data_IF_951475847134
#
_entry.id   IF_951475847134
#
_cell.length_a   1.000
_cell.length_b   1.000
_cell.length_c   1.000
_cell.angle_alpha   90.00
_cell.angle_beta   90.00
_cell.angle_gamma   90.00
#
_symmetry.space_group_name_H-M   'P 1'
#
loop_
_entity.id
_entity.type
_entity.pdbx_description
1 polymer ?
#
# COMPACT_ATOMS: atom_id res chain seq x y z
N UNK A 1 -29.97 3.84 96.97
CA UNK A 1 -30.28 3.99 95.73
C UNK A 1 -28.56 3.10 95.03
N UNK A 2 -29.06 2.31 93.88
CA UNK A 2 -27.86 1.75 93.33
C UNK A 2 -27.00 2.82 91.90
N UNK A 3 -25.90 3.15 91.97
CA UNK A 3 -25.35 3.70 90.93
C UNK A 3 -25.28 2.53 90.10
N UNK A 4 -25.83 2.95 88.68
CA UNK A 4 -25.23 2.26 87.24
C UNK A 4 -23.90 2.82 86.75
N UNK A 5 -22.93 2.05 86.63
CA UNK A 5 -22.08 1.95 86.14
C UNK A 5 -22.47 2.34 84.32
N UNK A 6 -21.92 3.31 83.70
CA UNK A 6 -22.03 3.55 82.38
C UNK A 6 -20.68 3.21 81.92
N UNK A 7 -20.64 1.95 80.98
CA UNK A 7 -19.36 1.29 80.44
C UNK A 7 -19.73 2.17 79.07
N UNK A 8 -18.56 2.79 78.39
CA UNK A 8 -18.47 3.51 77.22
C UNK A 8 -17.98 2.83 76.87
N UNK A 9 -18.54 1.97 75.32
CA UNK A 9 -17.62 1.14 74.34
C UNK A 9 -17.76 1.98 72.93
N UNK A 10 -16.02 2.21 73.27
CA UNK A 10 -15.63 3.13 71.97
C UNK A 10 -15.55 2.19 70.69
N UNK A 11 -16.09 2.58 69.71
CA UNK A 11 -16.75 2.08 68.73
C UNK A 11 -15.34 2.11 67.93
N UNK A 12 -14.33 1.39 67.69
CA UNK A 12 -13.42 1.92 67.09
C UNK A 12 -13.97 1.31 65.02
N UNK A 13 -14.21 2.76 64.66
CA UNK A 13 -14.85 2.63 63.04
C UNK A 13 -13.80 2.62 62.56
N UNK A 14 -13.29 0.72 62.50
CA UNK A 14 -12.54 0.87 60.90
C UNK A 14 -12.64 1.14 59.43
N UNK A 15 -12.41 2.63 58.73
CA UNK A 15 -12.51 2.86 58.00
C UNK A 15 -11.85 1.63 56.76
N UNK A 16 -12.23 1.05 56.12
CA UNK A 16 -12.22 0.33 55.17
C UNK A 16 -11.97 1.17 53.82
N UNK A 17 -10.96 1.63 53.83
CA UNK A 17 -10.67 1.85 52.33
C UNK A 17 -10.53 0.46 51.55
N UNK A 18 -11.13 0.82 50.31
CA UNK A 18 -11.46 0.09 49.53
C UNK A 18 -9.69 -0.16 48.80
N UNK A 19 -8.96 -1.16 49.18
CA UNK A 19 -7.67 -1.27 48.28
C UNK A 19 -7.91 -1.78 46.72
N UNK A 20 -8.72 -0.55 46.24
CA UNK A 20 -8.52 -1.08 44.27
C UNK A 20 -7.39 -1.44 44.24
N UNK A 21 -6.80 -2.95 44.10
CA UNK A 21 -6.09 -3.44 43.25
C UNK A 21 -6.10 -3.21 41.84
N UNK A 22 -5.24 -2.31 41.57
CA UNK A 22 -4.50 -1.82 39.97
C UNK A 22 -4.26 -3.04 39.35
N UNK A 23 -5.24 -3.94 38.55
CA UNK A 23 -4.47 -4.96 37.61
C UNK A 23 -3.46 -4.11 37.15
N UNK A 24 -2.43 -4.74 36.52
CA UNK A 24 -1.34 -4.17 35.71
C UNK A 24 -1.84 -4.39 34.50
N UNK A 25 -1.76 -3.86 33.11
CA UNK A 25 -2.30 -3.54 32.21
C UNK A 25 -1.42 -4.52 31.45
N UNK A 26 -2.03 -5.69 30.82
CA UNK A 26 -0.82 -6.79 29.72
C UNK A 26 -0.61 -6.39 28.81
N UNK A 27 0.17 -6.87 28.29
CA UNK A 27 0.57 -6.31 26.63
C UNK A 27 0.07 -5.88 26.11
N UNK A 28 -1.12 -6.73 25.78
CA UNK A 28 -2.17 -6.66 24.76
C UNK A 28 -2.82 -5.39 24.86
N UNK A 29 -3.21 -5.01 26.17
CA UNK A 29 -3.83 -3.96 26.74
C UNK A 29 -3.11 -2.98 26.21
N UNK A 30 -1.91 -2.65 26.61
CA UNK A 30 -1.00 -1.80 26.24
C UNK A 30 -0.71 -1.17 24.81
N UNK A 31 -0.65 -2.40 24.29
CA UNK A 31 -0.57 -2.54 22.53
C UNK A 31 -1.54 -2.34 21.72
N UNK A 32 -3.26 -2.44 22.46
CA UNK A 32 -4.06 -2.46 21.52
C UNK A 32 -4.46 -0.88 20.62
N UNK A 33 -4.80 -1.91 19.22
CA UNK A 33 -4.72 -1.20 18.01
C UNK A 33 -3.41 -0.56 17.52
N UNK A 34 -2.52 -1.13 18.13
CA UNK A 34 -1.19 -0.97 17.44
C UNK A 34 -0.65 -1.91 16.23
N UNK A 35 -0.11 -1.23 15.00
CA UNK A 35 0.72 -2.27 13.93
C UNK A 35 1.80 -2.75 15.14
N UNK A 36 2.37 -4.08 14.77
CA UNK A 36 3.23 -4.07 15.05
C UNK A 36 4.05 -5.13 13.81
N UNK A 37 5.59 -5.16 13.98
CA UNK A 37 6.42 -5.52 13.04
C UNK A 37 7.25 -6.09 13.64
N UNK A 38 7.65 -8.36 13.43
CA UNK A 38 8.14 -8.75 14.20
C UNK A 38 9.53 -8.49 13.90
N UNK A 39 10.65 -8.11 14.79
CA UNK A 39 11.96 -8.04 14.05
C UNK A 39 12.85 -9.21 13.97
N UNK A 40 12.35 -9.98 14.61
CA UNK A 40 13.46 -11.22 14.80
C UNK A 40 13.15 -12.00 13.82
N UNK A 41 11.94 -12.38 12.39
CA UNK A 41 11.77 -13.24 12.04
C UNK A 41 11.77 -12.29 10.76
N UNK A 42 10.98 -12.94 9.29
CA UNK A 42 10.62 -12.55 8.22
C UNK A 42 10.42 -10.74 7.89
N UNK A 43 9.91 -9.98 8.96
CA UNK A 43 9.52 -8.61 9.21
C UNK A 43 8.18 -8.82 9.08
N UNK A 44 7.55 -10.30 10.05
CA UNK A 44 6.19 -10.19 9.69
C UNK A 44 5.45 -8.90 10.75
N UNK A 45 4.26 -8.42 9.95
CA UNK A 45 3.50 -7.36 10.55
C UNK A 45 2.13 -8.02 10.89
N UNK A 46 1.65 -7.19 12.18
CA UNK A 46 0.32 -7.88 13.01
C UNK A 46 -0.24 -6.77 13.36
N UNK A 47 -1.53 -6.97 13.74
CA UNK A 47 -2.64 -6.01 14.39
C UNK A 47 -3.03 -6.37 15.66
N UNK A 48 -3.25 -5.54 16.40
CA UNK A 48 -3.72 -5.84 17.54
C UNK A 48 -5.57 -5.32 17.91
N UNK A 49 -6.17 -5.84 17.71
CA UNK A 49 -7.16 -5.83 17.83
C UNK A 49 -8.08 -4.91 18.94
N UNK A 50 -8.36 -3.64 19.08
CA UNK A 50 -8.63 -2.98 20.09
C UNK A 50 -9.93 -3.90 20.80
N UNK A 51 -10.50 -4.24 20.29
CA UNK A 51 -12.44 -4.84 20.78
C UNK A 51 -11.77 -6.48 21.82
N UNK A 52 -10.55 -7.17 21.28
CA UNK A 52 -10.48 -8.40 21.75
C UNK A 52 -8.88 -8.49 22.08
N UNK A 53 -8.26 -7.34 22.24
CA UNK A 53 -6.89 -7.40 22.89
C UNK A 53 -5.83 -8.88 21.96
N UNK A 54 -6.42 -9.22 20.87
CA UNK A 54 -6.06 -10.28 19.85
C UNK A 54 -5.42 -9.93 18.65
N UNK A 55 -3.89 -10.87 18.34
CA UNK A 55 -3.44 -10.12 17.18
C UNK A 55 -3.77 -10.72 15.63
N UNK A 56 -3.80 -10.34 14.85
CA UNK A 56 -4.30 -10.15 13.68
C UNK A 56 -2.79 -10.25 12.72
N UNK A 57 -2.66 -11.59 11.74
CA UNK A 57 -1.66 -11.46 10.86
C UNK A 57 -2.17 -10.68 10.07
N UNK A 58 -0.81 -9.50 9.76
CA UNK A 58 -0.80 -8.57 8.06
C UNK A 58 -0.21 -8.65 6.97
N UNK A 59 0.54 -10.09 7.47
CA UNK A 59 1.80 -10.05 6.91
C UNK A 59 2.18 -10.61 5.11
N UNK A 60 0.76 -11.12 4.84
CA UNK A 60 0.43 -11.07 3.01
C UNK A 60 -0.98 -9.89 3.05
N UNK A 61 -0.66 -9.93 1.50
CA UNK A 61 -1.74 -8.80 1.32
C UNK A 61 -3.32 -8.92 1.42
N UNK A 62 -3.35 -10.16 1.07
CA UNK A 62 -4.43 -11.03 0.93
C UNK A 62 -4.95 -10.92 2.57
N UNK A 63 -4.64 -11.20 3.03
CA UNK A 63 -5.12 -11.58 4.91
C UNK A 63 -5.48 -9.93 5.44
N UNK A 64 -4.15 -9.32 4.74
CA UNK A 64 -4.26 -7.83 5.40
C UNK A 64 -5.91 -6.75 4.86
N UNK A 65 -6.21 -7.78 3.94
CA UNK A 65 -7.31 -7.14 2.97
C UNK A 65 -8.44 -7.43 3.96
N UNK A 66 -8.54 -8.95 4.01
CA UNK A 66 -9.68 -9.78 4.79
C UNK A 66 -9.75 -9.05 6.23
N UNK A 67 -8.21 -8.64 6.89
CA UNK A 67 -8.46 -8.01 8.08
C UNK A 67 -9.14 -6.67 7.84
N UNK A 68 -8.89 -5.88 6.96
CA UNK A 68 -9.30 -4.81 6.89
C UNK A 68 -10.50 -4.55 6.95
N UNK A 69 -11.41 -5.28 6.29
CA UNK A 69 -12.59 -5.64 5.85
C UNK A 69 -13.36 -5.86 6.92
N UNK A 70 -13.26 -7.00 7.54
CA UNK A 70 -13.83 -7.87 8.47
C UNK A 70 -13.78 -7.27 9.66
N UNK A 71 -12.77 -6.14 10.60
CA UNK A 71 -12.33 -5.87 11.64
C UNK A 71 -12.56 -3.92 11.21
N UNK A 72 -12.84 -3.42 10.25
CA UNK A 72 -13.37 -2.05 9.75
C UNK A 72 -14.39 -1.99 10.54
N UNK A 73 -14.47 -0.73 11.07
CA UNK A 73 -15.79 -0.17 11.66
C UNK A 73 -16.50 1.08 10.39
N UNK A 74 -17.58 0.25 9.84
CA UNK A 74 -18.22 1.57 9.08
C UNK A 74 -18.56 2.46 9.73
N UNK A 75 -17.96 3.70 8.77
CA UNK A 75 -18.06 5.14 8.95
C UNK A 75 -19.00 5.95 8.04
N UNK A 76 -19.84 7.22 8.47
CA UNK A 76 -20.43 7.73 7.42
C UNK A 76 -20.08 8.94 6.95
N UNK A 77 -19.94 9.06 5.63
CA UNK A 77 -19.07 10.39 4.96
C UNK A 77 -19.16 11.80 6.08
N UNK A 78 -20.36 11.85 6.24
CA UNK A 78 -20.90 13.26 7.14
C UNK A 78 -19.48 13.34 8.98
N UNK A 79 -19.22 11.70 9.07
CA UNK A 79 -18.80 11.89 10.65
C UNK A 79 -17.14 12.07 9.67
N UNK A 80 -16.56 11.39 9.43
CA UNK A 80 -15.48 11.21 8.38
C UNK A 80 -15.03 12.81 7.79
N UNK A 81 -16.15 13.35 7.71
CA UNK A 81 -15.68 14.92 7.01
C UNK A 81 -15.89 15.99 8.23
N UNK A 82 -16.44 15.29 9.52
CA UNK A 82 -16.61 16.06 10.74
C UNK A 82 -15.06 16.49 11.06
N UNK A 83 -14.12 15.48 10.73
CA UNK A 83 -12.91 14.85 12.14
C UNK A 83 -11.66 15.99 11.65
N UNK A 84 -12.04 15.97 9.87
CA UNK A 84 -10.87 16.89 9.69
C UNK A 84 -9.97 16.19 9.12
N UNK A 85 -9.50 14.89 9.30
CA UNK A 85 -8.24 13.93 9.27
C UNK A 85 -7.39 13.32 10.81
N UNK A 86 -8.36 13.63 12.07
CA UNK A 86 -8.02 13.57 13.47
C UNK A 86 -9.40 12.80 14.08
N UNK A 87 -9.29 11.41 13.82
CA UNK A 87 -10.23 10.65 14.43
C UNK A 87 -10.15 10.90 15.70
N UNK A 88 -11.55 10.87 16.40
CA UNK A 88 -12.33 10.86 18.13
C UNK A 88 -11.52 9.75 18.96
N UNK A 89 -10.83 10.33 20.03
CA UNK A 89 -10.06 9.36 20.81
C UNK A 89 -10.69 7.91 20.95
N UNK A 90 -11.73 7.77 21.00
CA UNK A 90 -13.07 6.37 20.81
C UNK A 90 -12.41 4.99 19.76
N UNK A 91 -11.92 5.85 18.51
CA UNK A 91 -11.10 5.36 17.40
C UNK A 91 -9.62 5.15 17.29
N UNK A 92 -9.41 5.51 18.78
CA UNK A 92 -7.94 5.48 18.47
C UNK A 92 -7.41 3.58 18.46
N UNK A 93 -6.54 3.61 17.11
CA UNK A 93 -6.38 2.38 16.79
C UNK A 93 -7.03 1.31 15.89
N UNK A 94 -8.04 1.85 15.69
CA UNK A 94 -9.29 1.33 14.74
C UNK A 94 -9.29 1.24 13.18
N UNK A 95 -9.35 0.42 12.55
CA UNK A 95 -9.34 0.41 11.07
C UNK A 95 -11.13 0.95 10.90
N UNK A 96 -11.01 2.21 10.10
CA UNK A 96 -12.90 2.52 9.68
C UNK A 96 -12.63 2.70 8.10
N UNK A 97 -13.57 2.14 7.60
CA UNK A 97 -14.26 1.77 6.35
C UNK A 97 -15.37 3.21 5.84
N UNK A 98 -15.06 3.68 5.01
CA UNK A 98 -15.58 4.63 4.12
C UNK A 98 -16.83 4.23 3.69
N UNK A 99 -17.64 3.65 4.25
CA UNK A 99 -18.72 2.65 3.55
C UNK A 99 -19.54 3.37 2.07
N UNK A 100 -19.26 4.39 2.13
CA UNK A 100 -19.81 5.07 0.98
C UNK A 100 -19.08 5.55 -0.20
N UNK A 101 -17.85 5.68 0.76
CA UNK A 101 -16.78 6.12 -0.67
C UNK A 101 -15.77 4.61 -1.41
N UNK A 102 -16.64 4.04 -1.92
CA UNK A 102 -15.96 2.14 -2.18
C UNK A 102 -15.24 1.45 -1.52
N UNK A 103 -15.74 2.20 0.30
CA UNK A 103 -15.51 1.07 1.06
C UNK A 103 -13.59 1.17 1.31
N UNK A 104 -13.07 2.93 1.04
CA UNK A 104 -12.15 3.24 1.57
C UNK A 104 -11.53 3.56 2.85
N UNK A 105 -10.22 2.39 3.31
CA UNK A 105 -9.86 2.34 4.51
C UNK A 105 -9.22 3.28 5.19
N UNK A 106 -8.90 3.66 6.40
CA UNK A 106 -8.16 4.45 7.35
C UNK A 106 -7.72 3.30 8.40
N UNK A 107 -6.77 3.78 9.01
CA UNK A 107 -6.12 3.41 9.98
C UNK A 107 -6.17 5.11 11.11
N UNK A 108 -6.64 5.06 12.48
CA UNK A 108 -7.01 6.16 13.49
C UNK A 108 -5.41 5.84 14.17
N UNK A 109 -4.23 6.64 14.13
CA UNK A 109 -3.16 6.29 14.86
C UNK A 109 -3.73 6.49 16.36
N UNK A 110 -3.33 5.17 17.27
CA UNK A 110 -3.69 5.65 18.49
C UNK A 110 -2.91 6.52 19.64
N UNK A 111 -1.67 7.35 18.68
CA UNK A 111 -1.44 8.31 19.55
C UNK A 111 -1.68 9.49 19.24
N UNK A 112 -1.47 9.94 17.73
CA UNK A 112 -2.11 11.25 17.45
C UNK A 112 -3.59 11.63 16.97
N UNK A 113 -4.40 10.58 16.82
CA UNK A 113 -5.76 10.07 15.47
C UNK A 113 -5.47 10.52 15.02
N UNK A 114 -3.92 10.72 14.35
CA UNK A 114 -4.43 10.74 12.39
C UNK A 114 -5.03 9.64 11.56
N UNK A 115 -5.33 9.60 10.79
CA UNK A 115 -6.11 9.24 9.79
C UNK A 115 -5.19 8.83 8.53
N UNK A 116 -4.52 7.62 8.77
CA UNK A 116 -3.65 7.45 7.77
C UNK A 116 -4.87 6.39 6.42
N UNK A 117 -4.49 6.69 5.49
CA UNK A 117 -4.89 5.77 4.14
C UNK A 117 -4.33 4.46 4.23
N UNK A 118 -5.27 3.51 4.05
CA UNK A 118 -5.15 2.22 2.97
C UNK A 118 -5.22 1.65 2.25
N UNK A 119 -6.02 2.57 1.52
CA UNK A 119 -6.91 1.76 0.50
C UNK A 119 -6.23 1.51 -0.87
N UNK A 120 -4.44 2.38 -0.59
CA UNK A 120 -3.95 1.52 -1.98
C UNK A 120 -2.76 0.61 -0.97
N UNK A 121 -2.30 -0.29 -1.49
CA UNK A 121 -1.34 -1.23 -0.61
C UNK A 121 -0.36 -0.75 -0.16
N UNK A 122 0.72 0.47 -1.55
CA UNK A 122 1.56 1.14 -0.50
C UNK A 122 1.31 2.03 0.31
N UNK A 123 0.44 2.63 0.12
CA UNK A 123 0.00 3.42 1.58
C UNK A 123 0.09 2.70 2.86
N UNK A 124 -1.13 1.13 2.76
CA UNK A 124 -0.58 0.61 3.85
C UNK A 124 0.66 0.31 4.10
N UNK A 125 1.94 -0.49 3.40
CA UNK A 125 2.62 -0.95 4.02
C UNK A 125 3.60 0.86 4.01
N UNK A 126 3.27 1.81 3.43
CA UNK A 126 3.98 3.47 4.22
C UNK A 126 3.17 3.03 5.74
N UNK A 127 2.48 3.10 6.08
CA UNK A 127 1.40 2.84 7.67
C UNK A 127 2.12 2.18 8.30
N UNK A 128 2.25 0.79 8.10
CA UNK A 128 2.94 -0.11 8.65
C UNK A 128 4.43 0.01 8.77
N UNK A 129 5.46 0.20 7.74
CA UNK A 129 6.45 0.67 7.97
C UNK A 129 6.64 2.32 9.05
N UNK A 130 6.11 2.82 8.70
CA UNK A 130 6.20 4.08 9.80
C UNK A 130 6.00 4.24 11.60
N UNK A 131 4.72 3.81 11.25
CA UNK A 131 3.71 3.65 12.36
C UNK A 131 4.17 2.10 13.16
N UNK A 132 4.64 1.45 12.68
CA UNK A 132 4.37 -0.23 12.94
C UNK A 132 5.68 -0.40 14.39
N UNK A 133 5.37 -1.19 15.24
CA UNK A 133 5.97 -0.85 16.53
C UNK A 133 7.40 -2.33 16.58
N UNK A 134 8.63 -2.20 16.45
CA UNK A 134 9.61 -3.67 16.44
C UNK A 134 9.05 -4.32 17.95
N UNK A 135 8.46 -5.66 17.85
CA UNK A 135 8.00 -6.62 18.37
C UNK A 135 8.97 -7.85 18.54
N UNK A 136 9.68 -8.38 19.96
CA UNK A 136 10.76 -9.71 19.84
C UNK A 136 9.25 -10.78 19.91
N UNK A 137 9.47 -11.88 19.39
CA UNK A 137 8.98 -13.56 19.48
C UNK A 137 8.38 -13.97 20.62
N UNK A 138 9.21 -13.47 21.84
CA UNK A 138 8.93 -13.59 23.10
C UNK A 138 7.47 -12.94 23.40
N UNK A 139 7.87 -11.26 23.43
CA UNK A 139 6.70 -10.58 23.47
C UNK A 139 5.38 -10.81 22.56
N UNK A 140 5.38 -10.88 21.30
CA UNK A 140 4.85 -11.03 20.59
C UNK A 140 3.87 -12.56 21.11
N UNK A 141 4.52 -13.68 21.15
CA UNK A 141 3.68 -14.96 22.00
C UNK A 141 3.07 -15.29 23.31
N UNK A 142 3.72 -13.73 23.85
CA UNK A 142 2.23 -13.37 25.35
C UNK A 142 1.04 -12.60 24.98
N UNK A 143 0.82 -12.24 23.45
CA UNK A 143 -0.47 -12.10 22.52
C UNK A 143 -0.93 -13.23 21.80
N UNK A 144 -2.07 -13.33 22.21
CA UNK A 144 -3.05 -14.89 21.94
C UNK A 144 -3.53 -14.32 20.47
N UNK A 145 -3.29 -15.14 19.36
CA UNK A 145 -3.57 -15.24 18.09
C UNK A 145 -5.08 -14.87 18.16
N UNK A 146 -5.60 -13.72 17.15
CA UNK A 146 -7.51 -14.24 16.76
C UNK A 146 -7.68 -15.37 16.25
N UNK A 147 -8.08 -16.49 16.86
CA UNK A 147 -8.60 -17.72 16.40
C UNK A 147 -9.38 -18.00 14.96
N UNK A 148 -10.06 -16.39 14.77
CA UNK A 148 -10.61 -16.64 13.26
C UNK A 148 -9.26 -16.58 11.78
N UNK A 149 -8.41 -16.18 12.28
CA UNK A 149 -7.65 -16.19 11.45
C UNK A 149 -6.07 -16.67 12.18
N UNK A 150 -6.25 -17.54 12.73
CA UNK A 150 -5.56 -18.25 13.09
C UNK A 150 -4.75 -19.81 11.90
N UNK A 151 -5.43 -19.93 11.10
CA UNK A 151 -4.99 -20.87 10.18
C UNK A 151 -3.69 -20.03 8.89
N UNK A 152 -4.28 -18.70 8.94
CA UNK A 152 -3.55 -17.89 8.28
C UNK A 152 -2.37 -17.47 9.01
N UNK A 153 -2.13 -17.35 10.36
CA UNK A 153 -0.84 -17.28 11.06
C UNK A 153 0.06 -18.34 11.09
N UNK A 154 -0.13 -19.32 10.87
CA UNK A 154 0.62 -20.76 11.02
C UNK A 154 0.71 -21.27 9.87
N UNK A 155 0.37 -21.09 8.34
CA UNK A 155 0.66 -21.19 7.05
C UNK A 155 1.67 -21.17 6.95
N UNK A 156 3.12 -21.59 6.33
CA UNK A 156 4.17 -21.86 6.29
C UNK A 156 4.66 -20.94 4.80
N UNK A 157 4.35 -19.85 4.63
CA UNK A 157 4.97 -19.40 3.20
C UNK A 157 4.19 -17.74 3.61
N UNK A 158 5.92 -16.67 3.68
CA UNK A 158 5.78 -15.49 3.39
C UNK A 158 7.13 -14.82 2.87
N UNK A 159 6.97 -14.34 1.73
CA UNK A 159 8.06 -13.27 1.30
C UNK A 159 8.39 -12.49 2.16
N UNK A 160 10.25 -12.09 2.82
CA UNK A 160 10.52 -10.80 3.72
C UNK A 160 9.68 -9.89 3.35
N UNK A 161 9.32 -8.95 4.04
CA UNK A 161 8.92 -6.91 3.96
C UNK A 161 10.55 -7.03 3.39
N UNK A 162 10.63 -6.22 2.55
CA UNK A 162 11.92 -5.07 2.28
C UNK A 162 12.75 -4.32 3.33
N UNK A 163 13.66 -5.18 3.89
CA UNK A 163 14.52 -4.11 4.77
C UNK A 163 14.20 -2.69 4.88
N UNK A 164 14.12 -2.56 6.05
CA UNK A 164 14.14 -1.13 6.35
C UNK A 164 15.66 -0.39 6.21
N UNK A 165 15.57 0.29 5.62
CA UNK A 165 17.06 0.94 5.49
C UNK A 165 17.15 2.11 6.90
N UNK A 166 18.50 1.81 6.90
CA UNK A 166 18.80 2.72 8.21
C UNK A 166 18.89 3.99 8.38
N UNK A 167 17.74 4.95 8.95
CA UNK A 167 18.06 6.40 9.07
C UNK A 167 19.74 6.32 9.86
N UNK A 168 20.80 6.62 9.12
CA UNK A 168 21.51 7.31 9.72
C UNK A 168 21.29 8.83 10.38
N UNK A 169 20.63 8.53 11.81
CA UNK A 169 20.76 9.96 12.91
C UNK A 169 22.40 10.50 12.68
N UNK A 170 22.46 12.08 11.87
CA UNK A 170 23.42 12.62 11.91
C UNK A 170 23.28 14.21 11.45
N UNK A 171 22.81 14.62 12.62
CA UNK A 171 22.75 16.18 13.27
C UNK A 171 22.19 17.35 11.91
N UNK A 172 21.16 17.46 12.83
CA UNK A 172 20.70 18.92 12.07
C UNK A 172 21.59 19.82 13.26
N UNK A 173 22.41 21.10 12.56
CA UNK A 173 22.72 22.39 13.31
C UNK A 173 22.87 23.57 12.39
N UNK A 174 22.60 24.16 12.33
CA UNK A 174 21.89 25.81 11.94
C UNK A 174 23.18 26.49 11.58
N UNK A 175 23.68 27.27 9.98
CA UNK A 175 23.29 28.36 10.37
C UNK A 175 23.81 29.13 8.83
N UNK A 176 23.23 30.71 9.00
CA UNK A 176 22.97 31.30 7.97
C UNK A 176 24.29 32.29 7.02
N UNK A 177 23.98 33.01 6.30
CA UNK A 177 24.91 33.75 5.53
C UNK A 177 25.32 34.16 4.62
N UNK A 178 24.93 34.94 3.32
CA UNK A 178 25.90 34.49 1.85
C UNK A 178 26.82 35.10 1.75
N UNK A 179 26.82 35.51 0.50
CA UNK A 179 27.29 36.83 -0.11
C UNK A 179 27.36 36.85 -1.28
N UNK A 180 27.32 37.66 -2.42
CA UNK A 180 27.88 37.76 -3.88
C UNK A 180 28.94 37.53 -4.18
N UNK A 181 29.26 36.81 -5.79
CA UNK A 181 29.91 38.04 -6.44
C UNK A 181 29.86 37.28 -8.24
N UNK A 182 29.36 38.41 -8.61
CA UNK A 182 29.20 38.63 -9.83
C UNK A 182 30.65 38.84 -10.62
N UNK A 183 31.41 38.27 -11.51
CA UNK A 183 32.43 39.18 -12.16
C UNK A 183 31.84 38.73 -13.84
N UNK A 184 32.32 39.67 -14.86
CA UNK A 184 31.84 39.73 -15.99
C UNK A 184 32.92 39.89 -16.61
N UNK A 185 33.49 39.35 -17.74
CA UNK A 185 33.85 40.20 -19.20
C UNK A 185 34.65 38.97 -19.93
N UNK A 186 33.92 39.20 -21.09
CA UNK A 186 34.43 39.82 -21.99
C UNK A 186 35.08 39.42 -22.77
N UNK A 187 34.47 39.71 -24.40
CA UNK A 187 34.15 40.29 -25.41
C UNK A 187 34.07 39.78 -26.49
N UNK A 188 32.86 40.62 -27.28
CA UNK A 188 32.71 40.68 -28.94
C UNK A 188 33.38 39.98 -29.86
N UNK A 189 33.35 39.58 -31.14
CA UNK A 189 33.52 39.77 -32.57
C UNK A 189 32.05 39.95 -33.55
N UNK A 190 31.96 41.09 -34.36
CA UNK A 190 31.09 41.04 -35.13
C UNK A 190 30.62 40.29 -36.39
N UNK A 191 29.55 39.94 -36.87
CA UNK A 191 28.79 39.82 -38.21
C UNK A 191 29.34 39.93 -39.59
N UNK A 192 28.77 38.91 -40.35
CA UNK A 192 27.56 39.72 -41.56
C UNK A 192 26.05 38.80 -41.60
N UNK A 193 25.09 39.52 -42.00
CA UNK A 193 23.99 39.52 -42.33
C UNK A 193 23.76 38.74 -43.47
N UNK A 194 23.15 37.42 -43.89
CA UNK A 194 22.78 37.42 -45.36
C UNK A 194 20.94 36.41 -45.46
N UNK A 195 20.65 38.06 -46.31
CA UNK A 195 19.01 37.51 -46.29
C UNK A 195 18.64 36.24 -47.25
N UNK A 196 17.84 35.35 -46.77
CA UNK A 196 16.95 34.84 -47.40
C UNK A 196 15.63 34.08 -46.73
N UNK A 197 14.90 34.69 -47.72
CA UNK A 197 13.64 34.00 -48.30
C UNK A 197 13.27 32.55 -47.61
N UNK A 198 12.07 32.51 -46.38
CA UNK A 198 11.48 31.78 -45.79
C UNK A 198 10.29 31.36 -47.31
N UNK A 199 10.20 29.65 -47.25
CA UNK A 199 9.68 28.88 -47.65
C UNK A 199 9.64 27.80 -47.07
N UNK A 200 8.84 27.38 -46.26
CA UNK A 200 8.29 26.73 -45.19
C UNK A 200 7.57 25.91 -46.13
N UNK A 201 8.40 24.61 -46.25
CA UNK A 201 7.56 23.07 -46.85
C UNK A 201 6.55 22.93 -45.45
N UNK A 202 5.80 22.25 -45.59
CA UNK A 202 5.03 21.12 -44.61
C UNK A 202 5.91 20.38 -44.40
N UNK A 203 7.06 20.03 -42.53
CA UNK A 203 7.03 18.77 -42.56
C UNK A 203 6.27 17.86 -42.44
N UNK A 204 6.02 16.86 -42.89
CA UNK A 204 5.34 15.74 -42.80
C UNK A 204 5.49 15.17 -41.44
N UNK A 205 4.90 15.74 -40.66
CA UNK A 205 4.88 15.13 -38.73
C UNK A 205 4.74 13.52 -39.03
N UNK A 206 6.35 13.17 -38.91
CA UNK A 206 6.31 11.18 -38.78
C UNK A 206 5.94 11.52 -37.32
N UNK A 207 4.80 11.06 -37.40
CA UNK A 207 4.69 10.15 -35.72
C UNK A 207 5.27 9.30 -35.03
N UNK A 208 6.29 9.81 -34.69
CA UNK A 208 6.78 8.80 -33.69
C UNK A 208 6.14 8.34 -32.41
N UNK A 209 5.67 6.51 -32.85
CA UNK A 209 4.71 6.24 -32.53
C UNK A 209 5.96 5.41 -30.99
N UNK A 210 5.04 6.18 -29.73
CA UNK A 210 5.77 5.65 -28.51
C UNK A 210 6.03 4.35 -28.18
N UNK A 211 7.17 3.52 -28.54
CA UNK A 211 7.28 2.21 -28.55
C UNK A 211 7.91 2.10 -26.70
N UNK A 212 6.74 1.68 -25.84
CA UNK A 212 7.06 1.12 -24.44
C UNK A 212 8.00 -0.15 -25.10
N UNK A 213 9.30 0.02 -23.95
CA UNK A 213 9.84 -1.05 -24.13
C UNK A 213 9.75 -1.69 -22.44
N UNK A 214 9.04 -2.49 -22.14
CA UNK A 214 8.56 -3.61 -21.41
C UNK A 214 9.45 -4.67 -20.83
N UNK A 215 10.04 -4.64 -19.96
CA UNK A 215 10.77 -5.32 -18.81
C UNK A 215 9.49 -6.65 -18.24
N UNK A 216 9.55 -7.95 -18.96
CA UNK A 216 8.62 -8.89 -18.97
C UNK A 216 9.22 -10.28 -17.23
N UNK A 217 8.47 -9.83 -16.46
CA UNK A 217 8.83 -10.72 -15.65
C UNK A 217 8.40 -12.10 -15.13
N UNK A 218 8.38 -13.10 -15.23
CA UNK A 218 7.67 -14.26 -15.30
C UNK A 218 8.01 -15.32 -14.20
N UNK A 219 7.02 -16.04 -13.57
CA UNK A 219 6.83 -16.31 -12.69
C UNK A 219 5.56 -17.85 -12.62
N UNK A 220 6.30 -19.04 -11.51
CA UNK A 220 5.39 -19.81 -11.39
C UNK A 220 4.06 -20.26 -10.42
N UNK A 221 3.78 -19.06 -10.47
CA UNK A 221 2.69 -18.82 -9.66
C UNK A 221 1.94 -17.42 -9.81
N UNK A 222 0.49 -17.48 -8.62
CA UNK A 222 -0.19 -16.61 -9.57
C UNK A 222 -0.04 -15.62 -8.67
N UNK A 223 0.92 -15.05 -7.49
CA UNK A 223 1.31 -14.59 -6.45
C UNK A 223 2.34 -13.13 -6.80
N UNK A 224 3.37 -13.52 -8.11
CA UNK A 224 3.94 -12.77 -8.48
C UNK A 224 5.47 -12.91 -7.51
N UNK A 225 5.74 -13.77 -6.90
CA UNK A 225 6.59 -13.95 -5.89
C UNK A 225 7.59 -15.19 -7.29
N UNK A 226 9.41 -15.17 -6.75
CA UNK A 226 10.30 -16.47 -7.41
C UNK A 226 9.86 -16.24 -8.05
N UNK A 227 10.61 -14.79 -9.29
CA UNK A 227 11.04 -14.89 -10.36
C UNK A 227 11.52 -15.46 -11.23
N UNK A 228 11.58 -16.37 -12.58
CA UNK A 228 11.98 -17.13 -12.92
C UNK A 228 12.94 -16.94 -13.70
N UNK A 229 12.43 -15.61 -14.74
CA UNK A 229 12.97 -15.31 -15.84
C UNK A 229 12.38 -13.81 -16.03
N UNK A 230 13.58 -13.30 -16.88
CA UNK A 230 13.16 -11.96 -17.36
C UNK A 230 13.32 -11.52 -18.87
N UNK A 231 12.83 -11.05 -19.55
CA UNK A 231 12.58 -10.69 -20.77
C UNK A 231 11.90 -9.02 -21.47
N UNK A 232 12.50 -8.66 -22.31
CA UNK A 232 12.34 -7.60 -23.26
C UNK A 232 10.85 -7.73 -23.89
N UNK A 233 9.80 -6.87 -23.83
CA UNK A 233 9.05 -7.17 -25.24
C UNK A 233 8.50 -5.51 -25.05
N UNK A 234 8.17 -5.13 -26.76
CA UNK A 234 7.93 -4.23 -26.67
C UNK A 234 6.16 -4.43 -26.74
N UNK A 235 5.30 -5.01 -26.91
CA UNK A 235 3.82 -5.22 -26.78
C UNK A 235 3.40 -6.25 -25.99
N UNK A 236 2.36 -5.99 -25.36
CA UNK A 236 1.56 -6.98 -24.36
C UNK A 236 0.16 -7.55 -25.27
N UNK A 237 0.02 -8.37 -26.03
CA UNK A 237 -0.76 -9.03 -26.87
C UNK A 237 -0.27 -10.52 -27.24
N UNK A 238 -0.64 -11.32 -26.17
CA UNK A 238 -0.58 -12.66 -25.81
C UNK A 238 -1.64 -13.56 -25.76
N UNK A 239 -2.20 -14.46 -26.51
CA UNK A 239 -3.20 -15.35 -26.62
C UNK A 239 -2.35 -16.65 -26.42
N UNK A 240 -2.15 -17.05 -25.26
CA UNK A 240 -1.47 -18.76 -24.90
C UNK A 240 -2.51 -19.93 -25.48
N UNK A 241 -3.86 -19.67 -25.42
CA UNK A 241 -4.99 -20.31 -24.81
C UNK A 241 -4.54 -21.37 -23.65
N UNK A 242 -4.51 -22.75 -23.71
CA UNK A 242 -4.37 -23.92 -23.03
C UNK A 242 -2.93 -23.91 -22.79
N UNK A 243 -1.68 -23.21 -23.31
CA UNK A 243 -0.34 -23.29 -23.53
C UNK A 243 -0.14 -21.94 -21.96
N UNK A 244 1.25 -21.70 -21.88
CA UNK A 244 1.94 -20.86 -21.08
C UNK A 244 3.38 -20.16 -21.97
N UNK A 245 3.85 -18.85 -21.30
CA UNK A 245 4.97 -18.14 -21.70
C UNK A 245 6.00 -19.58 -21.74
N UNK A 246 7.30 -19.41 -22.76
CA UNK A 246 7.90 -20.18 -22.75
C UNK A 246 9.23 -20.22 -21.99
N UNK A 247 9.17 -20.88 -21.25
CA UNK A 247 10.48 -21.41 -19.91
C UNK A 247 9.55 -20.91 -18.66
N UNK A 248 8.55 -20.94 -18.71
CA UNK A 248 7.23 -21.15 -17.14
C UNK A 248 7.76 -22.77 -17.03
N UNK A 249 7.99 -23.73 -17.63
CA UNK A 249 7.47 -24.68 -17.95
C UNK A 249 6.48 -25.46 -16.81
N UNK A 250 5.16 -24.69 -17.09
CA UNK A 250 3.75 -25.14 -16.89
C UNK A 250 2.94 -24.29 -17.15
N UNK A 251 1.83 -24.75 -17.94
CA UNK A 251 0.50 -24.63 -18.59
C UNK A 251 -0.39 -23.75 -17.75
N UNK A 252 -0.74 -23.86 -16.54
CA UNK A 252 -1.54 -23.22 -15.25
C UNK A 252 -0.87 -22.49 -14.51
N UNK A 253 -1.55 -21.85 -13.23
CA UNK A 253 -1.00 -21.07 -12.60
C UNK A 253 0.57 -20.74 -12.72
N UNK A 254 0.58 -19.37 -13.36
CA UNK A 254 2.22 -18.74 -13.70
C UNK A 254 1.16 -17.11 -13.81
N UNK A 255 1.91 -16.29 -13.80
CA UNK A 255 2.17 -14.87 -13.43
C UNK A 255 3.04 -14.28 -14.26
N UNK A 256 2.96 -12.86 -14.67
CA UNK A 256 4.03 -12.01 -15.36
C UNK A 256 3.32 -10.68 -14.95
N UNK A 257 4.37 -9.92 -14.63
CA UNK A 257 4.90 -8.72 -14.72
C UNK A 257 5.33 -7.74 -15.16
N UNK A 258 4.42 -7.12 -16.36
CA UNK A 258 5.09 -6.19 -17.10
C UNK A 258 5.67 -4.56 -16.69
N UNK A 259 6.81 -4.03 -16.85
CA UNK A 259 6.82 -2.91 -16.56
C UNK A 259 7.62 -2.06 -17.46
N UNK A 260 7.20 -0.83 -17.36
CA UNK A 260 8.08 0.14 -18.48
C UNK A 260 7.99 1.59 -17.87
N UNK A 261 8.51 2.27 -18.14
CA UNK A 261 8.64 3.68 -18.57
C UNK A 261 8.53 4.05 -19.94
N UNK A 262 7.59 4.97 -20.37
CA UNK A 262 7.05 5.38 -21.35
C UNK A 262 6.36 6.86 -21.44
N UNK A 263 7.14 7.34 -22.64
CA UNK A 263 6.78 8.76 -22.75
C UNK A 263 5.42 9.02 -23.11
N UNK A 264 4.41 10.08 -22.86
CA UNK A 264 3.17 10.01 -23.25
C UNK A 264 2.92 11.96 -23.73
N UNK A 265 2.34 12.07 -24.67
CA UNK A 265 2.01 13.95 -24.66
C UNK A 265 0.77 13.63 -23.91
N UNK A 266 0.92 15.21 -23.38
CA UNK A 266 -0.48 15.30 -22.79
C UNK A 266 -1.43 15.68 -23.91
N UNK A 267 -2.68 14.55 -23.05
CA UNK A 267 -4.26 14.38 -23.55
C UNK A 267 -4.81 13.40 -23.14
N UNK A 268 -6.06 13.14 -23.34
CA UNK A 268 -7.08 12.23 -22.96
C UNK A 268 -6.71 10.50 -23.57
N UNK A 269 -6.48 9.60 -23.20
CA UNK A 269 -6.18 8.13 -23.91
C UNK A 269 -7.23 7.36 -23.21
N UNK A 270 -7.57 6.37 -24.07
CA UNK A 270 -8.39 5.27 -23.54
C UNK A 270 -6.93 3.78 -23.59
N UNK A 271 -7.54 3.16 -22.52
CA UNK A 271 -6.78 2.00 -22.15
C UNK A 271 -7.14 1.13 -22.32
N UNK A 272 -7.31 -0.32 -23.01
CA UNK A 272 -8.32 -1.23 -23.28
C UNK A 272 -7.21 -2.26 -22.46
N UNK A 273 -8.47 -3.76 -22.72
CA UNK A 273 -7.44 -5.04 -22.55
C UNK A 273 -8.04 -6.24 -22.31
N UNK A 274 -7.68 -7.44 -22.52
CA UNK A 274 -8.41 -8.65 -22.66
C UNK A 274 -7.75 -9.78 -22.10
N UNK A 275 -8.29 -10.14 -20.83
CA UNK A 275 -7.53 -10.64 -20.15
C UNK A 275 -8.01 -11.93 -19.77
N UNK A 276 -7.73 -13.43 -19.63
CA UNK A 276 -8.38 -14.15 -18.80
C UNK A 276 -6.66 -15.15 -18.48
N UNK A 277 -6.87 -15.03 -16.54
CA UNK A 277 -7.68 -14.52 -15.47
C UNK A 277 -7.31 -13.48 -15.18
N UNK A 278 -6.51 -12.71 -14.25
CA UNK A 278 -6.69 -11.82 -13.42
C UNK A 278 -5.59 -10.29 -13.86
N UNK A 279 -6.17 -9.68 -13.72
CA UNK A 279 -5.00 -8.39 -14.27
C UNK A 279 -4.82 -7.11 -13.12
N UNK A 280 -3.82 -6.60 -12.56
CA UNK A 280 -3.68 -5.42 -12.28
C UNK A 280 -2.78 -4.28 -13.05
N UNK A 281 -3.21 -3.20 -13.75
CA UNK A 281 -2.92 -2.41 -14.51
C UNK A 281 -2.39 -0.56 -13.51
N UNK A 282 -1.24 0.08 -13.80
CA UNK A 282 -1.20 1.38 -13.20
C UNK A 282 -0.55 2.20 -14.31
N UNK A 283 -0.90 3.40 -14.08
CA UNK A 283 0.28 4.52 -14.80
C UNK A 283 0.63 5.32 -13.69
N UNK A 284 1.85 5.28 -13.18
CA UNK A 284 2.43 6.16 -11.98
C UNK A 284 1.82 5.73 -10.43
N UNK A 285 0.84 6.64 -10.15
CA UNK A 285 0.17 5.91 -9.19
C UNK A 285 -1.27 5.57 -8.95
N UNK A 286 -1.77 5.94 -10.14
CA UNK A 286 -3.45 5.72 -11.16
C UNK A 286 -3.57 4.06 -11.28
N UNK A 287 -4.59 3.94 -11.48
CA UNK A 287 -5.25 2.58 -11.53
C UNK A 287 -5.92 2.79 -12.86
N UNK A 288 -5.48 1.84 -13.50
CA UNK A 288 -6.29 1.53 -15.24
C UNK A 288 -6.63 0.72 -15.03
N UNK A 289 -6.57 -0.40 -14.67
CA UNK A 289 -7.48 -2.03 -14.18
C UNK A 289 -6.93 -2.44 -12.83
N UNK A 290 -8.07 -2.84 -11.82
CA UNK A 290 -8.29 -3.71 -10.50
C UNK A 290 -9.16 -4.79 -10.70
N UNK A 291 -8.75 -5.82 -11.11
CA UNK A 291 -9.43 -7.08 -11.66
C UNK A 291 -8.59 -8.54 -11.32
N UNK A 292 -8.12 -8.28 -10.44
CA UNK A 292 -6.92 -9.98 -9.44
C UNK A 292 -8.34 -10.72 -9.01
N UNK A 293 -9.01 -11.30 -10.06
CA UNK A 293 -9.71 -12.40 -9.98
C UNK A 293 -10.21 -13.64 -11.14
N UNK A 294 -10.46 -14.76 -10.34
CA UNK A 294 -10.68 -15.83 -11.57
C UNK A 294 -11.58 -15.25 -12.16
N UNK A 295 -11.73 -15.92 -13.67
CA UNK A 295 -12.34 -16.14 -15.10
C UNK A 295 -12.43 -17.53 -15.55
N UNK A 296 -13.67 -17.53 -15.94
CA UNK A 296 -13.77 -18.75 -17.15
C UNK A 296 -14.07 -18.05 -18.65
N UNK A 297 -13.82 -17.54 -18.62
CA UNK A 297 -13.74 -16.41 -19.98
C UNK A 297 -13.01 -15.25 -20.36
N UNK A 298 -12.69 -14.76 -21.18
CA UNK A 298 -11.97 -13.51 -21.32
C UNK A 298 -12.67 -12.39 -21.03
N UNK A 299 -11.87 -11.27 -19.94
CA UNK A 299 -12.86 -10.14 -19.34
C UNK A 299 -12.27 -9.30 -20.08
N UNK A 300 -12.77 -8.24 -20.96
CA UNK A 300 -12.55 -6.98 -21.34
C UNK A 300 -12.84 -5.67 -20.58
N UNK A 301 -11.76 -5.32 -20.41
CA UNK A 301 -11.41 -3.80 -19.45
C UNK A 301 -11.20 -2.73 -20.52
N UNK A 302 -12.04 -1.15 -20.47
CA UNK A 302 -10.96 -0.17 -20.63
C UNK A 302 -11.90 0.69 -19.63
N UNK A 303 -10.89 1.83 -19.71
CA UNK A 303 -10.52 2.64 -18.49
C UNK A 303 -9.61 3.99 -19.77
N UNK A 304 -10.76 5.44 -19.17
CA UNK A 304 -10.20 5.95 -19.89
C UNK A 304 -9.50 7.41 -18.87
N UNK A 305 -8.29 7.55 -19.44
CA UNK A 305 -7.58 8.47 -18.27
C UNK A 305 -6.85 10.03 -18.93
N UNK A 306 -7.28 11.14 -17.84
CA UNK A 306 -6.23 12.49 -18.30
C UNK A 306 -5.02 12.33 -18.21
N UNK A 307 -3.71 12.12 -18.99
CA UNK A 307 -2.62 11.63 -18.90
C UNK A 307 -1.92 12.95 -19.16
N UNK A 308 -0.90 13.59 -18.11
CA UNK A 308 0.31 14.54 -18.33
C UNK A 308 1.20 14.55 -19.57
N UNK A 309 1.41 15.48 -20.21
CA UNK A 309 2.75 15.26 -20.63
C UNK A 309 4.13 14.99 -20.13
N UNK A 310 4.71 13.68 -20.64
CA UNK A 310 6.31 13.45 -19.70
C UNK A 310 6.33 11.51 -19.64
N UNK A 311 7.11 11.39 -18.69
CA UNK A 311 7.41 10.40 -18.97
C UNK A 311 7.06 9.35 -17.48
N UNK A 312 5.62 8.15 -17.70
CA UNK A 312 4.81 7.21 -16.98
C UNK A 312 4.83 6.34 -16.89
N UNK A 313 5.46 5.91 -15.46
CA UNK A 313 5.44 4.25 -15.16
C UNK A 313 4.63 3.54 -15.34
N UNK A 314 4.33 2.27 -16.31
CA UNK A 314 3.39 2.00 -16.42
C UNK A 314 3.95 -0.08 -15.59
N UNK A 315 2.67 -0.38 -14.81
CA UNK A 315 3.16 -2.34 -14.28
C UNK A 315 1.69 -2.49 -14.68
N UNK A 316 2.04 -3.58 -15.41
CA UNK A 316 0.58 -4.49 -15.32
C UNK A 316 1.01 -5.83 -15.02
N UNK A 317 0.66 -6.14 -13.86
CA UNK A 317 0.41 -7.60 -13.28
C UNK A 317 -0.36 -8.70 -13.69
N UNK A 318 -0.35 -9.91 -14.23
CA UNK A 318 -1.48 -10.58 -14.27
C UNK A 318 -1.17 -11.93 -14.50
N UNK A 319 -2.11 -12.76 -13.89
CA UNK A 319 -2.04 -14.25 -13.42
C UNK A 319 -2.86 -14.91 -14.34
N UNK A 320 -2.10 -16.18 -14.42
CA UNK A 320 -2.91 -17.51 -14.84
C UNK A 320 -3.25 -18.69 -13.78
N UNK A 321 -4.60 -18.87 -13.75
CA UNK A 321 -5.10 -19.71 -12.70
C UNK A 321 -5.00 -21.62 -13.03
N UNK A 322 -6.25 -21.22 -13.92
CA UNK A 322 -6.44 -22.42 -14.93
C UNK A 322 -7.43 -22.58 -16.34
N UNK A 323 -6.92 -23.31 -16.87
CA UNK A 323 -7.16 -23.38 -18.42
C UNK A 323 -6.83 -22.49 -19.67
N UNK A 324 -7.79 -21.54 -20.40
CA UNK A 324 -7.43 -20.70 -21.07
C UNK A 324 -6.61 -19.09 -20.76
N UNK A 325 -5.25 -19.47 -21.39
CA UNK A 325 -4.44 -18.07 -20.92
C UNK A 325 -4.38 -16.65 -22.05
N UNK A 326 -5.03 -15.70 -21.51
CA UNK A 326 -4.92 -14.68 -22.53
C UNK A 326 -4.51 -13.05 -21.62
N UNK A 327 -3.77 -12.30 -22.06
CA UNK A 327 -3.40 -11.18 -21.74
C UNK A 327 -2.72 -10.04 -23.18
N UNK A 328 -3.80 -9.60 -23.40
CA UNK A 328 -3.65 -8.10 -24.37
C UNK A 328 -3.94 -6.83 -23.46
N UNK A 329 -3.32 -5.49 -23.77
CA UNK A 329 -3.29 -4.90 -23.17
C UNK A 329 -2.66 -3.25 -23.90
N UNK A 330 -2.76 -2.52 -24.13
CA UNK A 330 -3.09 -1.20 -25.02
C UNK A 330 -3.42 -0.15 -24.97
N UNK A 331 -3.43 1.27 -25.58
CA UNK A 331 -4.11 2.49 -25.27
C UNK A 331 -3.81 3.11 -26.88
N UNK A 332 -4.69 4.15 -26.97
CA UNK A 332 -4.94 5.07 -27.74
C UNK A 332 -5.39 6.43 -27.27
N UNK A 333 -4.63 7.27 -27.99
CA UNK A 333 -5.09 8.72 -27.82
C UNK A 333 -6.11 9.21 -28.11
N UNK A 334 -6.71 9.93 -27.42
CA UNK A 334 -8.65 10.10 -27.77
C UNK A 334 -8.66 11.65 -27.68
N UNK A 335 -8.53 12.18 -27.27
CA UNK A 335 -8.08 13.73 -26.98
C UNK A 335 -6.67 14.61 -27.07
#
# INVERSE_FOLDING_TARGET
MPIKKFIAVLSLISVFLPVFALKAETLAGRLKGRILLQVESKGQAWYIEPGTEKRAFLGRPADAFKIMRELGLGITEKDFAAWGGIAPARLAGRILLRVQAHGEAYYADPVDLKLHYLGRPADAFKVMRELGLGVTDKSLNEIVVNDKYAEEAASPETPPLPPVAPVTTEDAETENNGTETNETEGATTTEPIEDDSATTTPETATTTETVCRFQADYYRNTDLTGRILTRTKDTIDYDWGAAAPEGTSRTDKFSVRWTATCHFDAGRYRFSGTFNDGVKATIGQSWIFNSWRNSNNDVVLETELDIAEGDHYLKIDYYEYFGDAKAKFGWERIE
#
